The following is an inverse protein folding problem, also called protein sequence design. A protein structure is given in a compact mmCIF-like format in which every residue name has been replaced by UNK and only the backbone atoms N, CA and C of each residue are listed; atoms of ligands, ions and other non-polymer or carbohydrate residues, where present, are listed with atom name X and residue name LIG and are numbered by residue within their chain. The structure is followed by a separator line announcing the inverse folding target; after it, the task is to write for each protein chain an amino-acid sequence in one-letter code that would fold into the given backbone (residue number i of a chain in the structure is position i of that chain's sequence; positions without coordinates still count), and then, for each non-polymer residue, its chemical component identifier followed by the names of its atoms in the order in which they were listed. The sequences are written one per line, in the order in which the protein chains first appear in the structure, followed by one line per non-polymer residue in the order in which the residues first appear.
data_IF_083175468628
#
_entry.id   IF_083175468628
#
_cell.length_a   1.000
_cell.length_b   1.000
_cell.length_c   1.000
_cell.angle_alpha   90.00
_cell.angle_beta   90.00
_cell.angle_gamma   90.00
#
_symmetry.space_group_name_H-M   'P 1'
#
loop_
_entity.id
_entity.type
_entity.pdbx_description
1 polymer ?
#
# COMPACT_ATOMS: atom_id res chain seq x y z
N UNK A 1 9.60 33.62 0.85
CA UNK A 1 9.08 32.41 -0.09
C UNK A 1 9.97 32.22 -1.50
N UNK A 2 10.42 31.14 -1.18
CA UNK A 2 11.78 31.01 -2.45
C UNK A 2 11.30 29.43 -3.22
N UNK A 3 11.01 29.42 -4.28
CA UNK A 3 10.72 28.19 -4.97
C UNK A 3 12.04 27.60 -6.14
N UNK A 4 12.17 25.91 -6.25
CA UNK A 4 12.82 25.75 -6.40
C UNK A 4 11.96 24.22 -7.49
N UNK A 5 12.53 24.22 -8.78
CA UNK A 5 11.83 23.11 -9.73
C UNK A 5 10.97 24.33 -10.95
N UNK A 6 9.88 23.01 -11.69
CA UNK A 6 10.14 21.34 -11.56
C UNK A 6 11.37 20.28 -11.65
N UNK A 7 11.55 19.60 -10.88
CA UNK A 7 12.44 18.58 -11.24
C UNK A 7 12.31 17.71 -10.92
N UNK A 8 12.46 16.83 -12.25
CA UNK A 8 12.03 15.71 -11.92
C UNK A 8 12.58 14.40 -11.12
N UNK A 9 11.92 13.57 -10.55
CA UNK A 9 12.22 12.13 -9.27
C UNK A 9 13.09 11.05 -10.22
N UNK A 10 14.20 11.02 -10.18
CA UNK A 10 15.14 10.26 -11.36
C UNK A 10 14.18 8.93 -10.93
N UNK A 11 14.10 7.89 -11.66
CA UNK A 11 13.57 7.20 -11.45
C UNK A 11 12.07 6.75 -11.69
N UNK A 12 11.25 7.31 -11.17
CA UNK A 12 9.84 7.49 -11.03
C UNK A 12 9.27 8.56 -12.60
N UNK A 13 10.23 8.31 -13.63
CA UNK A 13 9.87 9.14 -14.99
C UNK A 13 9.76 7.96 -15.97
N UNK A 14 9.20 7.69 -16.58
CA UNK A 14 8.47 6.33 -17.64
C UNK A 14 8.11 5.21 -16.60
N UNK A 15 7.34 5.80 -15.87
CA UNK A 15 7.05 4.53 -14.87
C UNK A 15 5.74 3.60 -16.28
N UNK A 16 6.03 2.89 -15.90
CA UNK A 16 5.33 1.76 -16.53
C UNK A 16 3.36 1.87 -15.59
N UNK A 17 2.66 2.27 -16.44
CA UNK A 17 1.16 2.73 -15.60
C UNK A 17 0.36 1.70 -15.33
N UNK A 18 -0.08 1.44 -13.48
CA UNK A 18 -1.13 1.05 -13.40
C UNK A 18 -1.97 0.42 -14.40
N UNK A 19 -2.78 0.09 -14.55
CA UNK A 19 -4.41 -0.30 -15.11
C UNK A 19 -4.82 0.25 -14.04
N UNK A 20 -6.28 1.30 -14.77
CA UNK A 20 -7.04 2.03 -13.95
C UNK A 20 -7.64 0.66 -13.04
N UNK A 21 -8.14 0.20 -13.58
CA UNK A 21 -8.62 -0.95 -12.90
C UNK A 21 -7.80 -2.36 -13.19
N UNK A 22 -7.44 -3.48 -11.82
CA UNK A 22 -6.99 -4.20 -12.17
C UNK A 22 -7.54 -5.57 -13.36
N UNK A 23 -6.98 -6.45 -14.11
CA UNK A 23 -7.16 -7.27 -15.09
C UNK A 23 -8.39 -8.63 -14.44
N UNK A 24 -8.70 -8.70 -13.34
CA UNK A 24 -9.15 -9.76 -12.37
C UNK A 24 -9.92 -9.24 -11.42
N UNK A 25 -10.74 -7.67 -11.30
CA UNK A 25 -11.48 -7.21 -10.08
C UNK A 25 -11.77 -5.88 -11.46
N UNK A 26 -12.53 -5.55 -10.50
CA UNK A 26 -13.66 -4.16 -10.74
C UNK A 26 -13.42 -2.79 -9.90
N UNK A 27 -12.77 -3.05 -8.94
CA UNK A 27 -11.47 -2.40 -8.31
C UNK A 27 -10.79 -1.26 -9.03
N UNK A 28 -10.84 0.41 -8.49
CA UNK A 28 -10.66 0.75 -9.24
C UNK A 28 -8.81 1.24 -8.36
N UNK A 29 -8.06 1.80 -9.07
CA UNK A 29 -6.88 2.26 -8.24
C UNK A 29 -7.04 4.04 -8.32
N UNK A 30 -6.36 4.32 -6.96
CA UNK A 30 -7.04 5.67 -6.79
C UNK A 30 -5.85 6.70 -6.29
N UNK A 31 -4.53 5.94 -5.70
CA UNK A 31 -3.40 6.84 -5.23
C UNK A 31 -2.40 5.77 -5.95
N UNK A 32 -1.81 6.46 -6.91
CA UNK A 32 -0.67 5.95 -7.94
C UNK A 32 0.66 6.36 -7.53
N UNK A 33 0.45 7.60 -6.76
CA UNK A 33 1.89 8.09 -5.80
C UNK A 33 2.13 8.67 -4.46
N UNK A 34 2.84 8.63 -3.90
CA UNK A 34 2.78 9.45 -2.47
C UNK A 34 4.08 10.46 -2.05
N UNK A 35 4.43 11.58 -1.56
CA UNK A 35 5.36 12.46 -0.95
C UNK A 35 5.17 12.46 0.28
N UNK A 36 6.45 12.71 0.86
CA UNK A 36 6.66 13.27 2.47
C UNK A 36 8.02 13.84 2.52
N UNK A 37 7.96 14.62 3.70
CA UNK A 37 9.22 15.33 3.89
C UNK A 37 9.67 14.80 5.38
N UNK A 38 10.79 14.34 5.55
CA UNK A 38 11.77 13.48 6.41
C UNK A 38 11.79 14.80 7.81
N UNK A 39 11.30 14.31 9.06
CA UNK A 39 11.69 15.36 9.87
C UNK A 39 13.12 15.46 10.64
N UNK A 40 13.54 14.80 10.42
CA UNK A 40 15.11 14.73 10.87
C UNK A 40 16.06 15.38 9.58
N UNK A 41 17.34 16.07 9.77
CA UNK A 41 17.63 16.63 9.32
C UNK A 41 18.80 15.66 8.88
N UNK A 42 19.68 15.54 7.41
CA UNK A 42 20.95 14.75 6.95
C UNK A 42 20.92 15.60 5.93
N UNK A 43 22.88 16.09 6.39
CA UNK A 43 23.45 16.73 6.07
C UNK A 43 23.27 18.76 5.93
N UNK A 44 22.24 18.76 7.51
CA UNK A 44 21.57 19.88 7.21
C UNK A 44 20.68 20.53 5.87
N UNK A 45 19.74 19.42 5.41
CA UNK A 45 18.57 19.41 4.94
C UNK A 45 17.46 18.31 5.37
N UNK A 46 16.35 18.46 5.61
CA UNK A 46 15.17 17.62 5.49
C UNK A 46 14.89 16.87 4.27
N UNK A 47 15.24 15.35 4.27
CA UNK A 47 15.17 14.76 3.16
C UNK A 47 13.76 14.81 2.38
N UNK A 48 13.97 14.44 0.96
CA UNK A 48 12.50 14.24 0.59
C UNK A 48 12.31 12.84 0.17
N UNK A 49 10.73 12.42 0.18
CA UNK A 49 10.74 11.06 -0.37
C UNK A 49 9.44 10.84 -1.09
N UNK A 50 9.71 9.82 -1.81
CA UNK A 50 8.17 9.83 -2.60
C UNK A 50 8.29 7.92 -3.21
N UNK A 51 7.42 7.78 -2.55
CA UNK A 51 7.07 6.19 -3.23
C UNK A 51 5.74 6.34 -4.38
N UNK A 52 5.88 5.41 -5.14
CA UNK A 52 5.07 5.33 -6.38
C UNK A 52 4.46 3.54 -6.91
N UNK A 53 3.52 3.35 -7.88
CA UNK A 53 3.38 2.33 -8.43
C UNK A 53 4.43 1.68 -9.80
N UNK A 54 5.00 1.19 -9.83
CA UNK A 54 5.00 0.45 -11.67
C UNK A 54 4.49 -1.17 -11.73
N UNK A 55 4.09 -0.93 -12.88
CA UNK A 55 3.33 -2.25 -13.19
C UNK A 55 4.86 -2.82 -14.51
N UNK A 56 5.77 -2.59 -14.27
CA UNK A 56 6.72 -3.09 -15.66
C UNK A 56 6.99 -4.53 -15.37
N UNK A 57 6.58 -5.24 -14.13
CA UNK A 57 6.60 -6.75 -14.00
C UNK A 57 5.56 -7.34 -14.08
N UNK A 58 4.59 -6.37 -14.87
CA UNK A 58 3.09 -7.54 -15.19
C UNK A 58 2.24 -7.32 -14.45
N UNK A 59 2.87 -6.68 -12.74
CA UNK A 59 1.77 -6.88 -11.77
C UNK A 59 2.49 -5.67 -11.11
N UNK A 60 1.59 -4.95 -9.98
CA UNK A 60 1.78 -3.52 -9.29
C UNK A 60 3.09 -3.65 -8.39
N UNK A 61 4.24 -3.29 -7.98
CA UNK A 61 4.46 -3.18 -7.01
C UNK A 61 5.34 -1.29 -6.61
N UNK A 62 5.48 -1.53 -5.21
CA UNK A 62 5.70 -0.46 -4.45
C UNK A 62 7.31 0.27 -4.38
N UNK A 63 7.74 1.11 -5.45
CA UNK A 63 8.69 2.00 -5.43
C UNK A 63 8.96 3.03 -3.95
N UNK A 64 10.17 3.19 -4.17
CA UNK A 64 10.26 4.24 -2.98
C UNK A 64 11.56 5.06 -3.26
N UNK A 65 12.03 5.90 -3.21
CA UNK A 65 13.55 6.74 -3.60
C UNK A 65 13.23 8.36 -2.59
N UNK A 66 14.48 8.59 -2.62
CA UNK A 66 14.90 9.74 -1.39
C UNK A 66 15.49 10.39 -1.82
N UNK A 67 15.65 12.13 -1.75
CA UNK A 67 16.60 13.09 -2.08
C UNK A 67 16.76 13.67 -0.54
N UNK A 68 18.57 13.43 -0.41
CA UNK A 68 18.98 14.18 0.35
C UNK A 68 19.38 15.22 0.31
N UNK A 69 19.72 15.79 -1.10
CA UNK A 69 20.36 17.51 -1.73
C UNK A 69 19.15 18.44 -1.96
N UNK A 70 17.97 18.27 -1.32
CA UNK A 70 16.80 19.61 -1.70
C UNK A 70 16.42 19.54 -3.01
N UNK A 71 16.13 17.35 -3.38
CA UNK A 71 15.47 17.44 -4.47
C UNK A 71 16.16 17.60 -5.95
N UNK A 72 17.91 17.28 -5.86
CA UNK A 72 18.71 17.74 -7.18
C UNK A 72 19.16 16.40 -7.28
N UNK A 73 18.98 15.63 -6.74
CA UNK A 73 18.92 13.98 -6.80
C UNK A 73 18.57 13.22 -6.27
N UNK A 74 18.44 11.54 -6.36
CA UNK A 74 17.60 11.11 -5.81
C UNK A 74 17.87 9.79 -6.12
N UNK A 75 18.11 9.06 -4.95
CA UNK A 75 18.42 7.18 -4.98
C UNK A 75 17.86 6.64 -6.05
N UNK A 76 18.90 5.51 -6.35
CA UNK A 76 17.97 4.28 -7.35
C UNK A 76 16.86 3.91 -6.22
N UNK A 77 15.60 3.98 -7.28
CA UNK A 77 14.07 3.36 -6.50
C UNK A 77 14.66 2.16 -5.90
N UNK A 78 14.23 1.88 -4.96
CA UNK A 78 14.29 0.84 -4.05
C UNK A 78 12.73 -0.07 -3.86
N UNK A 79 12.58 -0.92 -4.38
CA UNK A 79 11.55 -1.86 -4.41
C UNK A 79 10.80 -2.17 -2.63
N UNK A 80 9.45 -1.83 -2.33
CA UNK A 80 8.93 -1.58 -0.79
C UNK A 80 8.52 -3.15 -0.61
N UNK A 81 7.68 -3.81 -1.66
CA UNK A 81 6.48 -4.90 -1.07
C UNK A 81 8.03 -6.56 -1.55
N UNK A 82 7.62 -7.52 -0.33
CA UNK A 82 8.82 -8.42 -0.83
C UNK A 82 8.07 -9.59 -0.90
N UNK A 83 7.21 -9.38 -1.56
CA UNK A 83 6.18 -10.64 -2.65
C UNK A 83 7.30 -11.84 -3.36
N UNK A 84 6.75 -13.29 -2.58
CA UNK A 84 7.19 -14.33 -2.75
C UNK A 84 6.79 -14.96 -4.51
N UNK A 85 6.22 -14.21 -4.85
CA UNK A 85 4.98 -14.55 -6.06
C UNK A 85 4.83 -13.21 -6.81
N UNK A 86 4.51 -13.17 -7.80
CA UNK A 86 3.93 -11.73 -8.55
C UNK A 86 2.27 -11.87 -8.57
N UNK A 87 1.95 -10.95 -7.38
CA UNK A 87 0.76 -10.17 -7.18
C UNK A 87 0.57 -8.47 -7.24
N UNK A 88 -0.57 -8.00 -7.00
CA UNK A 88 -0.41 -6.54 -6.84
C UNK A 88 -0.24 -6.44 -5.52
N UNK A 89 0.77 -4.80 -5.73
CA UNK A 89 0.43 -4.24 -4.14
C UNK A 89 0.43 -2.74 -4.78
N UNK A 90 -0.25 -1.98 -4.00
CA UNK A 90 -0.70 -0.71 -4.50
C UNK A 90 -1.15 0.47 -3.75
N UNK A 91 -1.26 1.35 -3.84
CA UNK A 91 -1.92 2.71 -3.26
C UNK A 91 -0.73 2.82 -2.04
N UNK A 92 0.51 3.07 -2.22
CA UNK A 92 1.61 3.22 -1.78
C UNK A 92 1.09 5.03 -0.82
N UNK A 93 1.55 4.60 0.53
CA UNK A 93 1.28 5.72 1.41
C UNK A 93 2.38 6.06 2.33
N UNK A 94 2.88 6.96 1.94
CA UNK A 94 4.54 7.36 2.95
C UNK A 94 4.15 8.74 3.72
N UNK A 95 5.15 8.28 5.00
CA UNK A 95 4.53 8.99 6.55
C UNK A 95 6.56 9.05 6.84
N UNK A 96 6.79 10.23 7.48
CA UNK A 96 8.24 10.22 8.24
C UNK A 96 7.85 10.76 10.19
N UNK A 97 8.55 10.01 10.93
CA UNK A 97 8.51 10.18 11.98
C UNK A 97 9.32 11.20 12.21
N UNK A 98 9.24 11.70 13.64
CA UNK A 98 10.17 12.65 14.34
C UNK A 98 11.77 11.99 14.51
N UNK A 99 11.85 10.71 14.89
CA UNK A 99 13.21 10.17 15.13
C UNK A 99 13.78 9.59 13.55
N UNK A 100 13.31 10.18 12.89
CA UNK A 100 13.75 9.85 11.12
C UNK A 100 13.19 8.49 10.71
N UNK A 101 12.55 7.86 11.24
CA UNK A 101 11.86 6.08 10.92
C UNK A 101 10.81 7.12 9.53
N UNK A 102 10.95 6.58 8.74
CA UNK A 102 10.28 6.46 7.61
C UNK A 102 9.38 5.34 7.19
N UNK A 103 7.70 5.30 7.06
CA UNK A 103 7.21 3.82 6.97
C UNK A 103 6.18 4.01 5.55
N UNK A 104 6.01 3.07 4.34
CA UNK A 104 5.89 3.11 3.22
C UNK A 104 4.20 2.31 4.05
N UNK A 105 2.94 2.61 4.12
CA UNK A 105 2.03 1.38 3.78
C UNK A 105 1.65 1.44 2.68
N UNK A 106 0.64 0.34 2.15
CA UNK A 106 0.63 -0.27 1.04
C UNK A 106 -0.72 -1.39 0.70
N UNK A 107 -1.74 -1.36 0.07
CA UNK A 107 -2.56 -2.40 -0.09
C UNK A 107 -1.65 -3.65 -0.57
N UNK A 108 -2.30 -4.87 0.04
CA UNK A 108 -1.75 -6.13 -0.28
C UNK A 108 -2.01 -7.40 -0.91
N UNK A 109 -2.21 -7.77 -1.83
CA UNK A 109 -2.94 -8.85 -2.61
C UNK A 109 -1.90 -10.24 -2.38
N UNK A 110 -0.74 -10.75 -1.39
CA UNK A 110 -0.53 -11.61 -1.62
C UNK A 110 -0.84 -12.84 -1.10
N UNK A 111 -1.91 -12.54 -0.28
CA UNK A 111 -2.59 -13.85 0.35
C UNK A 111 -3.72 -14.13 -0.89
N UNK A 112 -4.07 -15.15 -0.72
CA UNK A 112 -5.14 -15.52 -1.85
C UNK A 112 -6.16 -15.16 -0.52
N UNK A 113 -7.48 -15.23 -1.10
CA UNK A 113 -8.92 -14.92 -0.58
C UNK A 113 -9.20 -15.98 0.27
N UNK A 114 -9.61 -16.10 1.17
CA UNK A 114 -10.64 -17.01 1.83
C UNK A 114 -11.07 -18.50 1.47
N UNK A 115 -10.43 -19.72 1.90
CA UNK A 115 -11.39 -20.81 0.80
C UNK A 115 -13.23 -20.69 1.59
N UNK A 116 -13.98 -21.26 0.74
CA UNK A 116 -15.41 -21.38 1.07
C UNK A 116 -15.37 -21.96 2.18
N UNK A 117 -16.49 -21.67 3.00
CA UNK A 117 -17.39 -22.11 4.07
C UNK A 117 -15.89 -21.54 5.59
N UNK A 118 -15.32 -21.12 5.72
CA UNK A 118 -14.26 -20.17 6.40
C UNK A 118 -15.21 -18.82 7.11
N UNK A 119 -15.17 -18.86 8.42
CA UNK A 119 -15.85 -17.63 8.85
C UNK A 119 -15.11 -16.13 8.26
N UNK A 120 -14.13 -15.83 7.81
CA UNK A 120 -13.12 -15.45 7.38
C UNK A 120 -14.01 -14.92 5.78
N UNK A 121 -14.00 -16.15 4.92
CA UNK A 121 -15.01 -15.97 3.30
C UNK A 121 -16.30 -15.63 3.63
N UNK A 122 -16.90 -15.93 5.08
CA UNK A 122 -18.06 -15.19 5.69
C UNK A 122 -17.74 -13.77 5.60
N UNK A 123 -16.93 -13.14 6.69
CA UNK A 123 -16.86 -12.16 7.02
C UNK A 123 -16.28 -11.34 5.66
N UNK A 124 -15.29 -11.86 5.18
CA UNK A 124 -15.23 -10.75 4.03
C UNK A 124 -15.94 -10.64 2.54
N UNK A 125 -17.26 -11.03 3.04
CA UNK A 125 -18.53 -10.93 2.41
C UNK A 125 -18.14 -11.86 0.73
N UNK A 126 -16.95 -12.73 0.86
CA UNK A 126 -16.90 -13.30 -0.48
C UNK A 126 -18.35 -13.86 -1.29
N UNK A 127 -19.24 -14.30 -0.83
CA UNK A 127 -19.92 -15.14 -0.92
C UNK A 127 -21.45 -14.05 -1.55
N UNK A 128 -20.86 -12.60 -1.54
CA UNK A 128 -21.77 -11.93 -2.85
C UNK A 128 -21.37 -11.00 -4.05
N UNK A 129 -19.55 -11.54 -3.88
CA UNK A 129 -18.90 -11.13 -5.50
C UNK A 129 -19.62 -12.49 -6.13
N UNK A 130 -20.70 -12.41 -6.76
CA UNK A 130 -20.86 -13.72 -7.91
C UNK A 130 -21.15 -12.97 -9.28
N UNK A 131 -20.68 -11.99 -9.33
CA UNK A 131 -20.88 -11.63 -10.98
C UNK A 131 -19.53 -10.28 -11.22
N UNK A 132 -18.48 -11.13 -11.88
CA UNK A 132 -17.17 -9.89 -12.21
C UNK A 132 -16.80 -10.40 -13.12
N UNK A 133 -16.68 -9.70 -14.75
CA UNK A 133 -16.70 -9.84 -16.01
C UNK A 133 -15.12 -10.13 -16.45
N UNK A 134 -14.43 -9.05 -15.29
CA UNK A 134 -12.86 -9.26 -15.19
C UNK A 134 -12.16 -10.73 -14.83
N UNK A 135 -13.09 -11.33 -13.81
CA UNK A 135 -12.45 -12.53 -13.44
C UNK A 135 -12.66 -13.92 -14.01
N UNK A 136 -11.77 -14.25 -14.79
CA UNK A 136 -11.55 -15.66 -15.42
C UNK A 136 -11.47 -17.16 -14.37
N UNK A 137 -11.86 -16.76 -12.98
CA UNK A 137 -11.89 -17.93 -12.35
C UNK A 137 -13.36 -17.98 -12.02
N UNK A 138 -13.50 -19.23 -10.79
CA UNK A 138 -14.84 -19.10 -10.27
C UNK A 138 -15.09 -18.11 -9.17
N UNK A 139 -16.33 -18.05 -9.65
CA UNK A 139 -17.09 -16.85 -8.68
C UNK A 139 -17.72 -18.01 -7.57
N UNK A 140 -17.64 -17.82 -6.60
CA UNK A 140 -17.31 -16.09 -5.49
C UNK A 140 -16.02 -16.82 -5.40
N UNK A 141 -15.18 -15.86 -5.37
CA UNK A 141 -13.67 -15.85 -5.62
C UNK A 141 -13.08 -16.71 -4.39
N UNK A 142 -13.49 -17.58 -3.82
CA UNK A 142 -13.13 -18.29 -2.74
C UNK A 142 -11.33 -18.69 -3.04
N UNK A 143 -10.78 -18.69 -2.64
CA UNK A 143 -9.25 -19.12 -2.72
C UNK A 143 -8.23 -18.84 -3.85
N UNK A 144 -8.82 -17.68 -4.04
CA UNK A 144 -8.57 -16.71 -5.52
C UNK A 144 -7.01 -16.17 -5.12
N UNK A 145 -5.71 -16.00 -5.90
CA UNK A 145 -4.67 -15.51 -6.25
C UNK A 145 -4.81 -14.27 -6.46
N UNK A 146 -4.02 -13.09 -6.00
CA UNK A 146 -4.27 -11.63 -6.44
C UNK A 146 -5.37 -11.09 -6.28
N UNK A 147 -6.55 -11.80 -5.70
CA UNK A 147 -7.87 -10.60 -5.78
C UNK A 147 -8.12 -9.67 -4.35
N UNK A 148 -8.39 -10.66 -3.09
CA UNK A 148 -8.68 -10.12 -2.08
C UNK A 148 -7.56 -9.11 -1.75
N UNK A 149 -8.21 -8.15 -0.45
CA UNK A 149 -6.65 -7.34 0.02
C UNK A 149 -6.41 -7.59 1.11
N UNK A 150 -5.09 -6.79 1.78
CA UNK A 150 -4.74 -6.88 2.89
C UNK A 150 -4.14 -5.48 3.35
N UNK A 151 -3.89 -5.16 4.36
CA UNK A 151 -2.82 -3.68 4.51
C UNK A 151 -1.80 -4.65 4.40
N UNK A 152 0.11 -3.81 4.40
CA UNK A 152 1.29 -3.86 4.97
C UNK A 152 1.69 -2.70 5.00
N UNK A 153 2.96 -2.56 5.60
CA UNK A 153 3.71 -1.36 5.89
C UNK A 153 5.28 -2.24 5.89
N UNK A 154 5.94 -1.56 5.26
CA UNK A 154 7.86 -1.55 6.00
C UNK A 154 8.38 -0.17 6.29
N UNK A 155 9.19 -0.92 7.21
CA UNK A 155 9.94 0.61 7.65
C UNK A 155 11.09 0.54 7.54
N UNK A 156 11.81 2.21 7.39
CA UNK A 156 13.06 2.30 6.39
C UNK A 156 13.83 3.38 7.44
N UNK A 157 14.75 3.31 7.77
CA UNK A 157 15.79 4.50 8.22
C UNK A 157 15.43 5.77 7.70
N UNK A 158 16.30 7.09 8.43
CA UNK A 158 15.54 8.11 7.51
C UNK A 158 16.61 8.26 6.21
N UNK A 159 17.84 7.21 5.93
CA UNK A 159 18.69 7.37 5.04
C UNK A 159 18.30 6.17 4.16
N UNK A 160 16.70 5.75 4.00
CA UNK A 160 16.25 4.50 3.09
C UNK A 160 16.85 2.90 3.48
N UNK A 161 17.25 3.09 4.90
CA UNK A 161 17.92 1.37 4.79
C UNK A 161 16.51 1.16 5.67
N UNK A 162 16.18 -0.80 5.03
CA UNK A 162 15.11 -0.55 5.65
C UNK A 162 15.41 -1.70 6.99
N UNK A 163 14.27 -1.26 7.75
CA UNK A 163 13.99 -1.76 9.02
C UNK A 163 13.29 -2.74 9.48
N UNK A 164 13.93 -3.98 9.34
CA UNK A 164 12.91 -5.49 9.55
C UNK A 164 12.13 -5.74 8.13
N UNK A 165 11.22 -6.75 7.91
CA UNK A 165 10.66 -6.97 7.04
C UNK A 165 9.11 -6.22 7.33
N UNK A 166 8.39 -6.37 5.25
CA UNK A 166 6.99 -6.38 5.51
C UNK A 166 6.14 -6.44 6.86
N UNK A 167 5.16 -5.88 7.18
CA UNK A 167 4.32 -6.40 8.53
C UNK A 167 2.77 -6.34 7.70
N UNK A 168 2.47 -7.74 7.58
CA UNK A 168 0.51 -7.35 7.51
C UNK A 168 0.40 -6.22 8.89
N UNK A 169 -0.69 -5.12 8.78
CA UNK A 169 -1.38 -4.59 9.45
C UNK A 169 -2.97 -4.57 9.41
N UNK A 170 -3.68 -5.52 8.53
CA UNK A 170 -4.48 -5.54 8.57
C UNK A 170 -5.10 -6.92 9.20
N UNK A 171 -5.82 -6.85 10.52
CA UNK A 171 -6.55 -8.26 10.89
C UNK A 171 -6.99 -9.47 10.27
N UNK A 172 -8.07 -9.04 9.13
CA UNK A 172 -8.50 -9.94 7.80
C UNK A 172 -8.10 -10.09 6.83
N UNK A 173 -8.63 -10.41 5.89
CA UNK A 173 -8.39 -10.22 4.70
C UNK A 173 -9.76 -9.75 4.08
N UNK A 174 -9.85 -9.47 2.41
CA UNK A 174 -11.40 -8.27 2.41
C UNK A 174 -11.41 -8.40 0.66
N UNK A 175 -12.49 -8.55 0.39
CA UNK A 175 -12.93 -8.48 -1.14
C UNK A 175 -12.77 -6.49 -1.44
N UNK A 176 -11.73 -6.42 -2.48
CA UNK A 176 -11.39 -4.85 -3.25
C UNK A 176 -12.57 -4.72 -3.31
N UNK A 177 -13.58 -5.14 -4.24
CA UNK A 177 -15.03 -4.08 -5.15
C UNK A 177 -16.02 -3.27 -4.73
N UNK A 178 -15.18 -2.91 -3.22
CA UNK A 178 -15.90 -1.84 -2.94
C UNK A 178 -15.64 -0.88 -2.04
N UNK A 179 -14.14 -0.30 -2.12
CA UNK A 179 -13.26 0.80 -1.18
C UNK A 179 -12.25 1.87 -1.90
N UNK A 180 -11.52 2.79 -1.23
CA UNK A 180 -10.42 3.70 -1.18
C UNK A 180 -9.84 4.45 0.24
N UNK A 181 -8.53 5.12 0.32
CA UNK A 181 -8.06 4.75 1.53
C UNK A 181 -7.11 6.61 2.19
N UNK A 182 -6.71 5.95 3.52
CA UNK A 182 -5.78 7.15 4.04
C UNK A 182 -4.84 7.10 5.02
N UNK A 183 -3.65 7.97 5.95
CA UNK A 183 -3.31 7.23 6.47
C UNK A 183 -2.32 8.79 7.54
N UNK A 184 -1.67 8.81 9.32
CA UNK A 184 -1.04 9.43 9.53
C UNK A 184 0.07 8.80 10.95
N UNK A 185 0.86 9.53 11.38
CA UNK A 185 1.90 9.32 12.69
C UNK A 185 1.06 9.65 13.93
N UNK A 186 1.57 9.33 15.64
CA UNK A 186 1.11 9.70 16.15
C UNK A 186 2.54 9.24 17.58
N UNK A 187 3.25 10.21 17.59
CA UNK A 187 4.49 10.04 18.44
C UNK A 187 5.32 9.26 18.03
N UNK A 188 5.33 8.40 19.36
CA UNK A 188 6.19 7.02 19.32
C UNK A 188 5.33 5.65 18.22
N UNK A 189 4.52 6.28 17.66
CA UNK A 189 3.40 4.93 16.90
C UNK A 189 3.23 5.40 15.72
N UNK A 190 3.56 4.50 15.01
CA UNK A 190 2.68 4.78 13.30
C UNK A 190 1.52 4.20 13.42
N UNK A 191 0.58 5.03 13.27
CA UNK A 191 -0.99 4.86 13.01
C UNK A 191 -1.67 4.80 11.34
N UNK A 192 -1.37 3.10 11.14
CA UNK A 192 -1.91 3.09 9.94
C UNK A 192 -3.34 3.04 10.07
N UNK A 193 -4.31 3.75 8.92
CA UNK A 193 -5.58 3.93 9.00
C UNK A 193 -6.17 3.40 7.38
N UNK A 194 -6.86 2.21 7.18
CA UNK A 194 -7.05 2.28 5.92
C UNK A 194 -8.80 1.56 6.36
N UNK A 195 -9.47 0.86 4.86
CA UNK A 195 -10.23 0.97 4.49
C UNK A 195 -10.77 -0.55 4.85
N UNK A 196 -11.54 -1.63 5.23
CA UNK A 196 -11.96 -2.48 5.22
C UNK A 196 -13.45 -2.36 4.56
N UNK A 197 -13.83 -3.69 4.45
CA UNK A 197 -15.72 -4.00 4.24
C UNK A 197 -15.86 -5.36 5.13
N UNK A 198 -14.99 -6.20 5.56
CA UNK A 198 -14.98 -7.34 6.72
C UNK A 198 -16.25 -7.05 7.91
N UNK A 199 -17.37 -7.61 7.55
CA UNK A 199 -18.05 -8.23 9.04
C UNK A 199 -17.28 -9.30 9.71
N UNK A 200 -17.29 -8.45 10.84
CA UNK A 200 -16.98 -9.38 11.60
C UNK A 200 -17.91 -9.47 13.32
N UNK A 201 -19.47 -9.20 12.52
CA UNK A 201 -20.50 -9.20 13.46
C UNK A 201 -20.92 -7.58 13.51
N UNK A 202 -20.65 -6.70 12.90
CA UNK A 202 -20.58 -4.92 13.34
C UNK A 202 -21.14 -4.48 11.93
N UNK A 203 -20.23 -5.23 10.92
CA UNK A 203 -20.85 -4.87 9.69
C UNK A 203 -21.51 -5.53 9.01
N UNK A 204 -22.72 -6.08 8.86
CA UNK A 204 -23.75 -7.24 8.02
C UNK A 204 -24.07 -6.94 6.55
N UNK A 205 -23.65 -5.54 6.53
CA UNK A 205 -23.83 -4.82 5.24
C UNK A 205 -22.66 -4.71 4.15
N UNK A 206 -21.47 -5.05 4.95
CA UNK A 206 -20.18 -5.10 4.33
C UNK A 206 -20.20 -3.48 3.31
N UNK A 207 -20.39 -2.54 4.35
CA UNK A 207 -20.07 -1.28 4.49
C UNK A 207 -18.73 -0.75 4.12
N UNK A 208 -18.52 0.09 3.35
CA UNK A 208 -16.76 0.90 4.22
C UNK A 208 -16.59 1.32 5.39
N UNK A 209 -15.60 0.60 6.07
CA UNK A 209 -15.28 1.17 7.47
C UNK A 209 -13.78 1.42 7.62
N UNK A 210 -13.52 2.57 8.73
CA UNK A 210 -11.80 2.43 8.90
C UNK A 210 -11.35 1.50 10.17
N UNK A 211 -10.60 0.78 9.47
CA UNK A 211 -9.51 0.21 10.25
C UNK A 211 -8.41 0.93 10.80
N UNK A 212 -7.86 0.71 12.03
CA UNK A 212 -6.65 1.58 12.46
C UNK A 212 -5.80 0.81 12.81
N UNK A 213 -4.36 0.21 12.27
CA UNK A 213 -3.23 -0.25 12.71
C UNK A 213 -2.18 0.88 13.45
N UNK A 214 -2.14 0.28 14.82
CA UNK A 214 -0.92 0.70 15.89
C UNK A 214 0.42 -0.37 15.89
N UNK A 215 1.27 0.65 15.75
CA UNK A 215 2.68 -0.20 15.49
C UNK A 215 3.46 0.73 16.21
N UNK A 216 4.16 -0.17 17.02
CA UNK A 216 5.59 1.28 17.73
C UNK A 216 6.78 0.80 16.39
N UNK A 217 6.94 2.03 16.21
CA UNK A 217 8.36 2.56 15.49
C UNK A 217 9.54 1.62 15.82
N UNK A 218 10.07 1.20 15.04
CA UNK A 218 11.56 0.34 15.40
C UNK A 218 12.85 1.06 15.81
#
# INVERSE_FOLDING_TARGET
MTWQGPLPVTGAQNVTLTPEAYPNTTFTDGITNTFTVGRTLINGRYPLYMSWEDYSAGVDNILLSGSFDGGTTWTAPIQVNDNANPVDEFQPNLAAAANGTVSVNFYDRRLACPAAGTSEASGAGLALDTINPNYSGSLPPYGASNYCINTSVQFYSAALSPLGQNIRISQHTWDPQLNAFGNDFAGARNLASSVSTYDDGSNPQHYQQQVIATLAIP
#
